data_IF_577443571883
#
_entry.id   IF_577443571883
#
_cell.length_a   1.000
_cell.length_b   1.000
_cell.length_c   1.000
_cell.angle_alpha   90.00
_cell.angle_beta   90.00
_cell.angle_gamma   90.00
#
_symmetry.space_group_name_H-M   'P 1'
#
loop_
_entity.id
_entity.type
_entity.pdbx_description
1 polymer ?
#
# COMPACT_ATOMS: atom_id res chain seq x y z
N UNK A 1 17.02 6.24 25.90
CA UNK A 1 17.81 4.80 26.21
C UNK A 1 16.98 4.17 25.17
N UNK A 2 15.56 4.79 24.75
CA UNK A 2 14.97 3.73 23.40
C UNK A 2 14.98 4.12 22.16
N UNK A 3 16.11 5.08 22.13
CA UNK A 3 16.19 5.67 20.53
C UNK A 3 16.85 4.59 19.65
N UNK A 4 17.78 4.04 20.44
CA UNK A 4 18.43 2.54 19.52
C UNK A 4 17.63 1.65 19.61
N UNK A 5 16.83 1.29 19.44
CA UNK A 5 15.90 0.03 19.66
C UNK A 5 15.73 -0.09 18.01
N UNK A 6 15.75 1.09 17.64
CA UNK A 6 15.60 0.81 15.88
C UNK A 6 14.84 -0.38 14.75
N UNK A 7 15.31 -0.66 13.38
CA UNK A 7 14.59 -2.08 13.00
C UNK A 7 14.07 -3.02 14.07
N UNK A 8 15.63 -3.18 14.82
CA UNK A 8 15.22 -4.32 15.43
C UNK A 8 14.32 -4.47 16.63
N UNK A 9 14.26 -3.78 17.15
CA UNK A 9 13.26 -3.90 18.31
C UNK A 9 11.39 -3.47 17.26
N UNK A 10 11.44 -3.18 16.02
CA UNK A 10 10.31 -2.99 15.08
C UNK A 10 10.16 -4.85 14.70
N UNK A 11 10.90 -5.46 14.38
CA UNK A 11 11.13 -6.83 14.14
C UNK A 11 10.56 -7.86 15.34
N UNK A 12 10.80 -7.26 16.22
CA UNK A 12 10.80 -8.10 17.89
C UNK A 12 9.12 -8.13 17.92
N UNK A 13 8.41 -6.76 17.96
CA UNK A 13 7.03 -6.48 18.34
C UNK A 13 6.30 -6.92 17.26
N UNK A 14 6.71 -6.70 15.93
CA UNK A 14 6.24 -7.48 14.65
C UNK A 14 6.52 -9.17 14.48
N UNK A 15 7.23 -9.81 15.48
CA UNK A 15 7.54 -11.60 15.53
C UNK A 15 6.26 -12.26 16.33
N UNK A 16 6.18 -10.79 17.88
CA UNK A 16 5.26 -11.00 18.64
C UNK A 16 3.80 -10.95 18.29
N UNK A 17 3.24 -9.73 17.60
CA UNK A 17 1.93 -9.75 16.95
C UNK A 17 1.83 -10.66 15.95
N UNK A 18 2.84 -11.38 15.07
CA UNK A 18 2.95 -12.49 14.27
C UNK A 18 2.67 -13.70 15.32
N UNK A 19 2.39 -14.18 16.60
CA UNK A 19 2.29 -15.26 16.81
C UNK A 19 1.05 -14.86 17.64
N UNK A 20 0.79 -14.02 17.97
CA UNK A 20 -0.97 -13.88 18.26
C UNK A 20 -1.92 -14.02 17.11
N UNK A 21 -1.45 -12.91 16.15
CA UNK A 21 -2.17 -12.96 14.61
C UNK A 21 -1.88 -13.76 13.69
N UNK A 22 -0.60 -14.66 14.06
CA UNK A 22 -0.34 -15.48 12.51
C UNK A 22 0.03 -14.54 11.30
N UNK A 23 1.20 -15.46 10.52
CA UNK A 23 1.90 -14.33 9.64
C UNK A 23 0.86 -14.55 8.27
N UNK A 24 -0.04 -15.21 8.01
CA UNK A 24 -0.94 -15.42 6.82
C UNK A 24 -2.15 -13.85 7.38
N UNK A 25 -2.04 -13.25 8.38
CA UNK A 25 -3.07 -12.30 8.60
C UNK A 25 -2.78 -11.20 8.41
N UNK A 26 -1.62 -10.63 8.28
CA UNK A 26 -0.72 -9.48 7.93
C UNK A 26 -1.30 -9.30 6.32
N UNK A 27 -0.59 -10.37 5.34
CA UNK A 27 -0.83 -10.02 4.11
C UNK A 27 -2.35 -10.19 3.37
N UNK A 28 -3.42 -11.02 4.66
CA UNK A 28 -4.50 -10.99 4.29
C UNK A 28 -5.21 -9.68 4.62
N UNK A 29 -4.76 -8.94 5.55
CA UNK A 29 -5.90 -7.12 5.98
C UNK A 29 -4.98 -6.65 5.01
N UNK A 30 -3.47 -6.64 4.51
CA UNK A 30 -3.15 -5.93 3.41
C UNK A 30 -3.66 -5.61 2.08
N UNK A 31 -4.07 -7.26 1.48
CA UNK A 31 -4.96 -7.03 0.32
C UNK A 31 -5.81 -6.43 0.61
N UNK A 32 -7.04 -6.66 1.68
CA UNK A 32 -7.98 -5.79 1.94
C UNK A 32 -8.16 -4.38 2.03
N UNK A 33 -7.39 -4.15 3.31
CA UNK A 33 -6.71 -2.77 3.02
C UNK A 33 -6.78 -1.99 1.76
N UNK A 34 -5.36 -2.50 1.35
CA UNK A 34 -5.08 -2.12 -0.28
C UNK A 34 -6.50 -1.86 -1.60
N UNK A 35 -7.00 -3.67 -1.35
CA UNK A 35 -8.42 -2.81 -2.31
C UNK A 35 -9.03 -1.68 -1.75
N UNK A 36 -9.45 -1.84 -0.54
CA UNK A 36 -10.29 -0.29 -0.54
C UNK A 36 -9.61 0.79 -0.63
N UNK A 37 -8.11 0.75 -0.11
CA UNK A 37 -7.61 2.03 -0.64
C UNK A 37 -7.38 2.58 -2.00
N UNK A 38 -7.75 1.22 -2.76
CA UNK A 38 -7.00 1.92 -4.45
C UNK A 38 -8.70 1.88 -4.79
N UNK A 39 -9.69 1.59 -4.60
CA UNK A 39 -10.87 1.74 -4.73
C UNK A 39 -11.33 3.33 -4.54
N UNK A 40 -10.58 4.02 -3.21
CA UNK A 40 -10.77 5.17 -3.02
C UNK A 40 -9.97 6.28 -3.33
N UNK A 41 -8.62 5.56 -3.69
CA UNK A 41 -8.17 6.76 -4.75
C UNK A 41 -8.63 7.05 -6.07
N UNK A 42 -9.44 5.79 -6.60
CA UNK A 42 -10.22 5.67 -7.81
C UNK A 42 -11.11 7.28 -7.71
N UNK A 43 -12.14 6.72 -7.12
CA UNK A 43 -13.58 7.62 -6.73
C UNK A 43 -13.16 8.99 -6.34
N UNK A 44 -12.02 9.43 -5.50
CA UNK A 44 -11.42 10.08 -5.37
C UNK A 44 -10.88 11.47 -6.28
N UNK A 45 -10.02 10.32 -6.90
CA UNK A 45 -9.24 10.77 -8.33
C UNK A 45 -10.44 11.22 -9.29
N UNK A 46 -11.34 10.66 -9.26
CA UNK A 46 -12.67 11.01 -10.42
C UNK A 46 -13.18 12.17 -9.74
N UNK A 47 -13.50 12.49 -8.68
CA UNK A 47 -13.84 13.90 -7.99
C UNK A 47 -13.69 14.65 -7.97
N UNK A 48 -11.99 14.71 -8.41
CA UNK A 48 -10.88 15.54 -8.16
C UNK A 48 -10.94 16.44 -10.46
N UNK A 49 -11.35 15.22 -10.95
CA UNK A 49 -11.42 15.19 -12.51
C UNK A 49 -12.26 16.31 -13.50
N UNK A 50 -13.08 16.72 -12.31
CA UNK A 50 -14.04 18.16 -12.96
C UNK A 50 -13.17 19.21 -13.02
N UNK A 51 -11.81 19.23 -12.77
CA UNK A 51 -10.46 19.78 -13.39
C UNK A 51 -9.85 18.88 -13.98
N UNK A 52 -9.37 19.61 -15.37
CA UNK A 52 -8.96 18.40 -16.60
C UNK A 52 -7.68 17.90 -16.22
N UNK A 53 -7.80 16.56 -16.58
CA UNK A 53 -6.41 15.47 -16.17
C UNK A 53 -5.17 16.40 -16.23
N UNK A 54 -3.82 16.44 -15.29
CA UNK A 54 -2.74 16.47 -15.91
C UNK A 54 -2.30 15.16 -15.15
N UNK A 55 -1.38 14.80 -16.08
CA UNK A 55 -0.26 13.69 -16.01
C UNK A 55 -0.41 12.52 -16.58
N UNK A 56 -0.28 12.08 -17.86
CA UNK A 56 0.45 11.47 -18.50
C UNK A 56 1.41 10.12 -17.41
N UNK A 57 1.23 9.20 -17.79
CA UNK A 57 2.56 7.93 -17.90
C UNK A 57 1.79 6.43 -18.10
N UNK A 58 1.52 6.18 -19.56
CA UNK A 58 1.46 4.94 -20.04
C UNK A 58 2.40 5.16 -21.27
N UNK A 59 3.70 5.06 -20.36
CA UNK A 59 4.79 4.62 -21.76
C UNK A 59 4.66 2.92 -21.79
N UNK A 60 4.63 2.55 -23.17
CA UNK A 60 5.42 1.55 -23.40
C UNK A 60 4.02 0.67 -24.47
N UNK A 61 3.53 1.09 -25.35
CA UNK A 61 2.72 0.35 -26.61
C UNK A 61 3.46 1.25 -27.73
N UNK A 62 4.94 0.94 -28.03
CA UNK A 62 5.35 1.12 -29.30
C UNK A 62 6.38 0.12 -28.65
N UNK A 63 6.46 -1.69 -29.52
CA UNK A 63 6.18 -1.46 -30.75
C UNK A 63 5.60 -2.78 -31.52
N UNK A 64 4.58 -2.27 -32.52
CA UNK A 64 4.01 -3.71 -33.32
C UNK A 64 4.40 -2.78 -35.03
N UNK A 65 4.75 -3.40 -35.70
CA UNK A 65 4.26 -3.06 -37.12
C UNK A 65 5.55 -2.48 -37.75
#
# INVERSE_FOLDING_TARGET
>A
MFSNIGIPGLILILILALIIFGPKKLPEIGRAFGQTLREFKKSTSSLLEDEPPKSEKDSSQVDKI
#
